data_IF_859869899984
#
_entry.id   IF_859869899984
#
_cell.length_a   1.000
_cell.length_b   1.000
_cell.length_c   1.000
_cell.angle_alpha   90.00
_cell.angle_beta   90.00
_cell.angle_gamma   90.00
#
_symmetry.space_group_name_H-M   'P 1'
#
loop_
_entity.id
_entity.type
_entity.pdbx_description
1 polymer ?
#
# COMPACT_ATOMS: atom_id res chain seq x y z
N UNK A 1 -12.92 -5.98 0.89
CA UNK A 1 -12.07 -6.34 2.44
C UNK A 1 -11.21 -7.29 1.73
N UNK A 2 -10.15 -6.60 2.30
CA UNK A 2 -8.77 -7.37 2.19
C UNK A 2 -8.70 -8.60 2.32
N UNK A 3 -8.33 -9.90 1.50
CA UNK A 3 -8.61 -11.15 2.09
C UNK A 3 -6.61 -11.29 2.11
N UNK A 4 -5.81 -11.02 3.11
CA UNK A 4 -4.62 -11.61 3.15
C UNK A 4 -4.24 -13.43 2.93
N UNK A 5 -3.60 -13.78 2.56
CA UNK A 5 -3.15 -14.75 2.29
C UNK A 5 -2.77 -15.43 3.36
N UNK A 6 -3.49 -16.83 4.19
CA UNK A 6 -3.00 -17.58 5.45
C UNK A 6 -1.11 -17.34 5.66
N UNK A 7 -1.12 -17.23 7.03
CA UNK A 7 -0.13 -16.99 7.17
C UNK A 7 0.27 -18.77 7.29
N UNK A 8 1.68 -19.05 6.81
CA UNK A 8 1.84 -21.11 7.24
C UNK A 8 1.71 -21.54 8.55
N UNK A 9 1.31 -20.70 9.48
CA UNK A 9 0.70 -21.26 10.85
C UNK A 9 -0.35 -20.43 11.13
N UNK A 10 -1.83 -21.06 11.28
CA UNK A 10 -3.05 -20.22 11.27
C UNK A 10 -2.91 -20.12 13.74
N UNK A 11 -2.39 -20.84 14.00
CA UNK A 11 -2.35 -21.20 15.81
C UNK A 11 -1.52 -19.86 16.35
N UNK A 12 -0.73 -19.36 15.34
CA UNK A 12 0.14 -18.25 15.94
C UNK A 12 -0.82 -17.00 15.97
N UNK A 13 -1.99 -17.01 15.28
CA UNK A 13 -2.32 -15.56 15.38
C UNK A 13 -3.20 -15.15 15.98
N UNK A 14 -3.38 -13.80 16.35
CA UNK A 14 -4.33 -13.22 17.16
C UNK A 14 -5.94 -13.36 16.75
N UNK A 15 -6.59 -14.15 17.57
CA UNK A 15 -7.68 -14.22 17.49
C UNK A 15 -8.84 -12.93 17.68
N UNK A 16 -8.74 -12.39 17.39
CA UNK A 16 -9.62 -10.86 17.63
C UNK A 16 -9.83 -10.29 15.98
N UNK A 17 -10.89 -9.75 15.36
CA UNK A 17 -11.09 -8.96 14.29
C UNK A 17 -10.54 -7.64 14.59
N UNK A 18 -9.39 -7.40 13.53
CA UNK A 18 -8.95 -6.04 12.85
C UNK A 18 -9.62 -5.14 12.08
N UNK A 19 -9.70 -4.25 12.08
CA UNK A 19 -9.82 -2.89 11.17
C UNK A 19 -8.98 -2.29 10.59
N UNK A 20 -8.36 -2.15 9.62
CA UNK A 20 -7.40 -0.85 9.70
C UNK A 20 -7.94 0.32 8.46
N UNK A 21 -7.98 1.27 8.75
CA UNK A 21 -8.21 2.62 7.91
C UNK A 21 -7.14 3.24 7.89
N UNK A 22 -7.13 3.45 6.40
CA UNK A 22 -5.04 4.58 5.99
C UNK A 22 -6.27 5.79 5.37
N UNK A 23 -5.70 6.78 5.72
CA UNK A 23 -6.75 8.15 5.25
C UNK A 23 -5.53 8.83 4.02
N UNK A 24 -4.60 8.57 3.55
CA UNK A 24 -3.39 8.33 2.78
C UNK A 24 -3.10 7.40 2.20
N UNK A 25 -3.99 6.22 2.07
CA UNK A 25 -3.78 4.99 1.32
C UNK A 25 -2.87 5.45 -0.56
N UNK A 26 -2.59 6.31 -1.03
CA UNK A 26 -1.59 6.73 -2.39
C UNK A 26 0.28 6.12 -1.58
N UNK A 27 0.12 6.55 -0.48
CA UNK A 27 1.61 5.90 0.36
C UNK A 27 1.85 4.67 0.35
N UNK A 28 0.82 3.89 0.49
CA UNK A 28 0.97 2.22 0.06
C UNK A 28 0.95 1.89 -0.81
N UNK A 29 1.14 2.91 -1.99
CA UNK A 29 1.18 2.16 -3.85
C UNK A 29 2.15 1.35 -3.78
N UNK A 30 2.59 0.93 -4.97
CA UNK A 30 4.06 0.64 -5.72
C UNK A 30 4.77 1.58 -6.15
N UNK A 31 5.92 1.23 -5.54
CA UNK A 31 7.13 2.41 -5.91
C UNK A 31 7.66 2.09 -7.02
N UNK A 32 7.22 2.80 -8.06
CA UNK A 32 7.70 2.95 -9.44
C UNK A 32 9.46 3.31 -9.45
N UNK A 33 10.07 3.82 -8.54
CA UNK A 33 11.20 3.77 -8.56
C UNK A 33 12.61 3.11 -7.99
N UNK A 34 11.78 2.08 -7.35
CA UNK A 34 12.69 0.37 -7.03
C UNK A 34 12.62 -0.50 -8.23
N UNK A 35 12.22 -0.21 -9.18
CA UNK A 35 11.79 -1.29 -10.31
C UNK A 35 10.58 -1.78 -10.90
N UNK A 36 10.23 -2.70 -11.73
CA UNK A 36 8.77 -2.82 -11.94
C UNK A 36 8.28 -3.59 -10.74
N UNK A 37 6.83 -3.61 -9.70
CA UNK A 37 6.77 -4.38 -9.02
C UNK A 37 7.18 -4.35 -7.37
N UNK A 38 8.38 -3.41 -6.98
CA UNK A 38 8.99 -3.29 -6.23
C UNK A 38 8.10 -2.22 -5.00
N UNK A 39 7.09 -2.76 -3.93
CA UNK A 39 5.93 -2.41 -3.38
C UNK A 39 6.83 -1.16 -2.17
N UNK A 40 6.02 -0.46 -1.25
CA UNK A 40 6.53 0.50 -0.66
C UNK A 40 6.29 0.11 0.46
N UNK A 41 7.35 0.99 1.32
CA UNK A 41 7.73 0.48 2.94
C UNK A 41 6.75 0.13 3.45
N UNK A 42 5.52 1.14 3.57
CA UNK A 42 4.53 1.11 4.35
C UNK A 42 3.16 -0.10 3.88
N UNK A 43 3.60 -0.02 2.33
CA UNK A 43 2.62 -1.54 2.10
C UNK A 43 3.10 -2.71 2.26
N UNK A 44 4.95 -2.91 2.69
CA UNK A 44 5.31 -3.71 3.64
C UNK A 44 4.52 -3.85 4.94
N UNK A 45 4.55 -2.84 5.94
CA UNK A 45 4.22 -3.00 7.27
C UNK A 45 2.80 -3.00 7.48
N UNK A 46 1.73 -2.42 6.41
CA UNK A 46 0.62 -2.61 6.28
C UNK A 46 0.10 -4.41 6.10
N UNK A 47 0.68 -5.13 4.99
CA UNK A 47 0.85 -6.67 5.08
C UNK A 47 1.41 -7.50 5.89
N UNK A 48 2.44 -6.97 6.93
CA UNK A 48 2.91 -7.49 7.87
C UNK A 48 1.88 -7.44 9.30
N UNK A 49 1.43 -6.02 9.61
CA UNK A 49 0.32 -6.06 10.63
C UNK A 49 -0.47 -7.26 10.25
N UNK A 50 -1.43 -6.97 9.26
CA UNK A 50 -2.63 -7.54 8.29
C UNK A 50 -2.51 -9.63 8.64
N UNK A 51 -1.28 -9.29 8.80
CA UNK A 51 -0.77 -11.20 8.23
C UNK A 51 -1.12 -11.66 10.12
N UNK A 52 -0.93 -10.99 11.24
CA UNK A 52 -0.80 -11.48 12.67
C UNK A 52 -2.09 -11.71 12.96
N UNK A 53 -3.00 -11.24 12.51
CA UNK A 53 -4.71 -11.31 12.69
C UNK A 53 -5.15 -12.44 11.62
N UNK A 54 -6.03 -13.17 13.01
CA UNK A 54 -6.59 -14.35 12.04
C UNK A 54 -8.15 -13.90 11.32
N UNK A 55 -8.40 -12.53 11.49
CA UNK A 55 -9.35 -12.06 10.67
C UNK A 55 -8.97 -10.62 10.74
N UNK A 56 -9.42 -9.50 9.77
CA UNK A 56 -8.34 -8.67 9.21
C UNK A 56 -9.31 -7.93 8.15
N UNK A 57 -9.35 -6.53 7.92
CA UNK A 57 -9.77 -5.85 6.77
C UNK A 57 -8.87 -4.29 6.76
N UNK A 58 -8.91 -4.66 5.65
CA UNK A 58 -8.04 -2.70 5.33
C UNK A 58 -9.44 -1.82 4.41
N UNK A 59 -9.01 -0.62 5.06
CA UNK A 59 -9.89 0.35 3.94
C UNK A 59 -9.14 1.52 3.78
N UNK A 60 -8.62 1.40 2.51
CA UNK A 60 -7.94 2.52 1.76
C UNK A 60 -8.92 4.00 1.80
N UNK A 61 -8.57 5.16 2.16
CA UNK A 61 -9.08 5.88 1.64
C UNK A 61 -7.60 7.52 1.46
N UNK A 62 -8.44 8.14 0.16
CA UNK A 62 -7.38 8.98 -0.55
C UNK A 62 -8.02 9.68 -0.91
N UNK A 63 -7.89 11.35 -1.11
CA UNK A 63 -8.09 12.28 -1.77
C UNK A 63 -7.49 12.32 -3.54
N UNK A 64 -6.06 11.21 -3.17
CA UNK A 64 -5.07 11.11 -4.40
C UNK A 64 -4.92 9.52 -5.27
N UNK A 65 -5.98 9.05 -5.47
CA UNK A 65 -5.68 7.23 -5.69
C UNK A 65 -4.94 7.13 -6.77
N UNK A 66 -4.61 8.55 -7.96
CA UNK A 66 -3.47 8.03 -9.03
C UNK A 66 -2.05 6.71 -9.24
N UNK A 67 -1.79 6.04 -7.99
CA UNK A 67 -0.91 5.43 -8.61
C UNK A 67 -1.62 3.85 -8.24
N UNK A 68 -2.96 4.20 -7.04
CA UNK A 68 -4.22 2.94 -6.57
C UNK A 68 -5.00 2.17 -8.44
N UNK A 69 -5.36 3.26 -8.85
CA UNK A 69 -5.76 3.18 -10.05
C UNK A 69 -4.97 2.49 -11.52
N UNK A 70 -3.72 3.04 -11.54
CA UNK A 70 -2.90 2.36 -12.52
C UNK A 70 -2.33 0.93 -12.13
N UNK A 71 -2.47 0.49 -11.34
CA UNK A 71 -2.14 -0.91 -10.84
C UNK A 71 -3.02 -2.07 -11.68
N UNK A 72 -2.56 -3.06 -12.10
CA UNK A 72 -3.39 -4.01 -13.21
C UNK A 72 -3.93 -5.18 -12.01
N UNK A 73 -5.29 -4.77 -11.85
CA UNK A 73 -6.18 -5.81 -11.18
C UNK A 73 -5.52 -7.45 -11.04
N UNK A 74 -5.04 -7.94 -12.29
CA UNK A 74 -4.47 -9.27 -12.47
C UNK A 74 -3.19 -9.56 -11.90
N UNK A 75 -2.33 -8.60 -11.96
CA UNK A 75 -1.17 -8.93 -11.32
C UNK A 75 -1.20 -9.24 -10.02
N UNK A 76 -0.29 -10.64 -9.85
CA UNK A 76 -0.42 -11.80 -8.78
C UNK A 76 0.92 -11.62 -8.19
N UNK A 77 2.01 -11.37 -9.01
CA UNK A 77 3.73 -11.29 -8.73
C UNK A 77 3.76 -10.63 -8.14
N UNK A 78 4.55 -9.85 -7.09
CA UNK A 78 5.12 -8.66 -6.76
C UNK A 78 6.35 -9.17 -6.24
N UNK A 79 7.43 -8.16 -6.22
CA UNK A 79 8.81 -8.72 -5.53
C UNK A 79 8.70 -7.31 -4.57
N UNK A 80 8.75 -8.20 -3.20
CA UNK A 80 8.94 -7.22 -2.14
C UNK A 80 10.35 -6.99 -1.87
N UNK A 81 10.82 -5.66 -1.94
CA UNK A 81 12.19 -5.06 -1.65
C UNK A 81 12.34 -4.03 -0.25
N UNK A 82 12.78 -4.70 0.52
CA UNK A 82 13.31 -4.02 1.67
C UNK A 82 14.33 -3.92 2.24
N UNK A 83 14.87 -3.06 3.05
CA UNK A 83 16.46 -3.09 3.89
C UNK A 83 16.39 -3.90 5.25
N UNK A 84 16.82 -4.37 5.32
CA UNK A 84 16.96 -5.48 6.75
C UNK A 84 18.36 -4.45 7.23
N UNK A 85 18.50 -3.92 8.31
CA UNK A 85 19.86 -3.89 8.96
C UNK A 85 20.59 -4.91 9.52
N UNK A 86 21.51 -5.18 9.07
CA UNK A 86 22.68 -6.12 9.42
C UNK A 86 23.01 -5.97 11.23
N UNK A 87 22.85 -6.22 12.20
CA UNK A 87 23.23 -6.35 13.14
C UNK A 87 25.13 -6.51 13.20
N UNK A 88 24.77 -4.98 13.98
CA UNK A 88 26.64 -5.14 14.00
C UNK A 88 27.29 -6.35 15.24
N UNK A 89 28.26 -6.57 14.36
CA UNK A 89 29.01 -7.84 15.36
C UNK A 89 28.98 -7.15 16.98
N UNK A 90 29.00 -8.23 18.32
CA UNK A 90 28.69 -7.78 19.45
C UNK A 90 30.12 -7.41 19.94
N UNK A 91 30.20 -6.56 20.18
CA UNK A 91 30.99 -5.28 21.16
C UNK A 91 31.70 -4.35 19.45
N UNK A 92 31.32 -4.35 18.24
CA UNK A 92 31.82 -3.25 17.53
C UNK A 92 31.28 -1.82 17.65
N UNK A 93 31.30 -0.77 17.48
CA UNK A 93 31.06 0.81 17.91
C UNK A 93 31.26 1.25 16.69
N UNK A 94 30.90 0.26 15.45
CA UNK A 94 30.98 0.81 14.44
C UNK A 94 29.87 1.87 14.04
N UNK A 95 29.64 3.30 13.69
CA UNK A 95 28.92 4.14 13.34
C UNK A 95 28.23 4.19 12.06
N UNK A 96 28.57 3.56 11.34
CA UNK A 96 28.09 2.84 9.73
C UNK A 96 26.89 1.87 10.07
N UNK A 97 25.79 2.48 9.87
CA UNK A 97 24.54 1.43 9.87
C UNK A 97 25.06 0.28 8.06
N UNK A 98 24.96 -0.41 8.18
CA UNK A 98 24.85 -1.37 7.13
C UNK A 98 23.80 -1.84 7.02
N UNK A 99 23.47 -2.26 5.64
CA UNK A 99 21.90 -3.20 5.48
C UNK A 99 21.52 -3.82 4.21
N UNK A 100 21.55 -5.30 4.05
CA UNK A 100 21.01 -5.90 3.47
C UNK A 100 19.26 -5.59 2.52
N UNK A 101 19.35 -6.09 1.16
CA UNK A 101 18.51 -5.75 0.34
C UNK A 101 18.20 -7.11 0.33
N UNK A 102 17.14 -7.31 0.79
CA UNK A 102 16.43 -8.75 0.82
C UNK A 102 14.97 -8.65 -0.19
N UNK A 103 15.24 -9.08 -1.23
CA UNK A 103 14.26 -9.49 -2.08
C UNK A 103 13.42 -10.52 -1.96
N UNK A 104 11.91 -10.87 -1.67
CA UNK A 104 11.04 -11.87 -1.38
C UNK A 104 10.06 -11.61 -2.78
N UNK A 105 9.84 -12.87 -3.08
CA UNK A 105 9.40 -13.18 -4.31
C UNK A 105 8.09 -13.60 -3.65
N UNK A 106 6.83 -12.77 -4.08
CA UNK A 106 5.20 -13.22 -3.04
C UNK A 106 4.23 -13.32 -4.56
N UNK A 107 3.99 -14.49 -4.28
CA UNK A 107 2.49 -14.95 -4.89
C UNK A 107 1.93 -14.56 -4.29
N UNK A 108 1.20 -13.10 -4.10
CA UNK A 108 -0.02 -13.13 -3.40
C UNK A 108 -0.70 -11.62 -4.34
N UNK A 109 -1.85 -11.57 -3.80
CA UNK A 109 -2.77 -10.22 -4.57
C UNK A 109 -2.71 -9.27 -3.90
N UNK A 110 -2.27 -8.23 -4.69
CA UNK A 110 -1.96 -6.93 -4.33
C UNK A 110 -2.94 -6.43 -2.83
N UNK A 111 -2.71 -5.32 -1.99
CA UNK A 111 -3.41 -4.61 -1.26
C UNK A 111 -4.43 -4.17 -2.56
N UNK A 112 -4.60 -3.61 -3.48
CA UNK A 112 -5.49 -2.67 -3.74
C UNK A 112 -6.47 -2.90 -4.89
N UNK A 113 -6.01 -3.81 -6.00
CA UNK A 113 -6.62 -3.76 -7.26
C UNK A 113 -7.99 -4.76 -7.63
N UNK A 114 -8.91 -5.49 -6.69
CA UNK A 114 -9.77 -5.97 -6.58
C UNK A 114 -10.78 -5.82 -5.46
N UNK A 115 -10.43 -5.28 -4.39
CA UNK A 115 -11.56 -4.69 -3.16
C UNK A 115 -12.20 -3.42 -3.96
N UNK A 116 -12.81 -3.19 -4.86
CA UNK A 116 -13.58 -2.16 -5.24
C UNK A 116 -12.73 -0.19 -4.85
N UNK A 117 -12.86 0.46 -6.09
CA UNK A 117 -12.30 1.73 -5.75
C UNK A 117 -13.88 2.29 -5.83
N UNK A 118 -14.31 2.74 -5.20
CA UNK A 118 -15.81 3.67 -4.83
C UNK A 118 -15.12 5.41 -5.22
N UNK A 119 -15.60 5.54 -6.12
CA UNK A 119 -15.34 7.28 -6.46
C UNK A 119 -16.37 7.75 -5.92
N UNK A 120 -16.47 9.02 -4.61
CA UNK A 120 -17.18 9.69 -4.29
C UNK A 120 -17.51 10.50 -5.44
N UNK A 121 -19.14 10.81 -5.54
CA UNK A 121 -19.64 11.49 -6.02
C UNK A 121 -19.49 13.14 -5.52
N UNK A 122 -18.86 14.14 -6.34
CA UNK A 122 -19.08 15.59 -5.78
C UNK A 122 -20.05 16.14 -5.06
N UNK A 123 -19.57 16.72 -3.98
CA UNK A 123 -21.09 16.93 -2.94
C UNK A 123 -21.78 18.27 -3.87
N UNK A 124 -23.09 18.43 -3.67
CA UNK A 124 -23.74 19.48 -4.37
C UNK A 124 -23.11 20.89 -4.73
N UNK A 125 -22.53 20.85 -3.53
CA UNK A 125 -22.04 22.47 -2.82
C UNK A 125 -20.19 22.24 -3.77
N UNK A 126 -19.72 21.39 -4.32
CA UNK A 126 -18.59 21.00 -4.79
C UNK A 126 -18.37 22.25 -5.68
N UNK A 127 -17.53 23.43 -5.45
CA UNK A 127 -16.41 24.65 -6.86
C UNK A 127 -15.21 23.63 -7.06
N UNK A 128 -15.30 23.12 -8.17
CA UNK A 128 -14.37 22.64 -8.56
C UNK A 128 -13.18 23.90 -9.67
N UNK A 129 -12.54 23.34 -9.80
CA UNK A 129 -11.72 23.91 -10.81
C UNK A 129 -12.26 24.88 -12.20
N UNK A 130 -13.40 24.19 -12.64
CA UNK A 130 -14.68 24.99 -13.68
C UNK A 130 -15.19 25.95 -13.16
N UNK A 131 -15.39 26.33 -11.94
CA UNK A 131 -15.61 27.76 -11.56
C UNK A 131 -14.66 28.05 -11.06
N UNK A 132 -13.93 28.37 -10.55
CA UNK A 132 -12.08 29.15 -10.64
C UNK A 132 -11.78 29.49 -11.68
N UNK A 133 -11.33 28.78 -12.80
CA UNK A 133 -10.93 28.81 -13.78
C UNK A 133 -11.68 28.85 -15.06
N UNK A 134 -12.76 29.44 -15.13
CA UNK A 134 -13.67 29.65 -16.36
C UNK A 134 -13.14 30.12 -17.42
N UNK A 135 -12.56 29.60 -18.15
CA UNK A 135 -12.24 29.85 -19.51
C UNK A 135 -12.95 30.90 -20.35
N UNK A 136 -12.38 31.91 -20.60
CA UNK A 136 -12.75 33.63 -21.03
C UNK A 136 -13.20 32.76 -22.50
N UNK A 137 -12.71 31.72 -23.53
CA UNK A 137 -13.36 31.15 -24.25
C UNK A 137 -14.14 30.69 -24.64
N UNK A 138 -15.16 31.20 -24.44
CA UNK A 138 -16.69 31.11 -24.90
C UNK A 138 -17.32 31.89 -26.11
N UNK A 139 -16.77 32.71 -27.04
CA UNK A 139 -16.54 32.74 -28.01
C UNK A 139 -16.10 31.93 -29.43
N UNK A 140 -16.45 31.34 -29.61
CA UNK A 140 -16.13 30.40 -31.42
C UNK A 140 -17.77 30.84 -31.29
#
# INVERSE_FOLDING_TARGET
MVRVLPAKNLSEKKNHPLLLIDDEADNASINTAYGKGAISKINSQIRKLLSQFSRASYVGYTATPFANIFIDPDEENFTYTFKEKIPAPPGSESKEKKYKIIEENITSRDLFPRHFIVGLAPPSNYLGPHFLFKSEDSKI
#
